data_IF_559575235905
#
_entry.id   IF_559575235905
#
_cell.length_a   1.000
_cell.length_b   1.000
_cell.length_c   1.000
_cell.angle_alpha   90.00
_cell.angle_beta   90.00
_cell.angle_gamma   90.00
#
_symmetry.space_group_name_H-M   'P 1'
#
loop_
_entity.id
_entity.type
_entity.pdbx_description
1 polymer ?
#
# COMPACT_ATOMS: atom_id res chain seq x y z
N UNK A 1 -30.52 -17.59 26.22
CA UNK A 1 -29.56 -17.83 27.03
C UNK A 1 -28.66 -16.19 26.99
N UNK A 2 -28.76 -16.07 25.79
CA UNK A 2 -27.85 -14.81 25.29
C UNK A 2 -28.21 -13.18 25.81
N UNK A 3 -29.99 -13.34 26.08
CA UNK A 3 -30.81 -12.14 26.70
C UNK A 3 -30.69 -12.19 28.22
N UNK A 4 -30.61 -13.20 28.82
CA UNK A 4 -30.34 -13.37 30.32
C UNK A 4 -28.92 -13.48 30.65
N UNK A 5 -28.24 -13.49 29.72
CA UNK A 5 -26.39 -12.90 30.54
C UNK A 5 -26.22 -11.42 30.47
N UNK A 6 -27.21 -10.75 29.29
CA UNK A 6 -27.69 -9.40 29.39
C UNK A 6 -28.12 -8.80 30.33
N UNK A 7 -29.04 -9.76 31.07
CA UNK A 7 -29.97 -8.82 32.00
C UNK A 7 -29.12 -8.95 33.38
N UNK A 8 -28.25 -10.29 33.38
CA UNK A 8 -27.61 -10.58 34.83
C UNK A 8 -26.36 -9.51 34.75
N UNK A 9 -25.80 -9.05 33.49
CA UNK A 9 -25.02 -8.18 33.54
C UNK A 9 -25.10 -6.72 33.96
N UNK A 10 -26.13 -6.44 32.92
CA UNK A 10 -26.81 -5.10 33.61
C UNK A 10 -27.04 -4.92 35.01
N UNK A 11 -27.49 -6.20 35.97
CA UNK A 11 -27.55 -5.97 37.31
C UNK A 11 -26.50 -5.93 37.95
N UNK A 12 -25.24 -6.43 37.46
CA UNK A 12 -24.35 -6.23 38.36
C UNK A 12 -23.49 -5.11 37.89
N UNK A 13 -23.64 -4.51 36.58
CA UNK A 13 -23.36 -3.19 36.18
C UNK A 13 -24.05 -2.25 37.29
N UNK A 14 -24.75 -1.72 37.61
CA UNK A 14 -25.73 -1.51 38.93
C UNK A 14 -25.36 -1.33 40.02
N UNK A 15 -25.18 -2.80 40.30
CA UNK A 15 -24.94 -3.09 41.74
C UNK A 15 -23.32 -2.66 41.85
N UNK A 16 -22.19 -2.42 40.76
CA UNK A 16 -21.06 -2.03 40.56
C UNK A 16 -20.87 -0.67 40.71
N UNK A 17 -22.06 0.41 40.27
CA UNK A 17 -22.17 1.69 40.67
C UNK A 17 -22.72 2.06 42.33
N UNK A 18 -23.52 1.37 42.64
CA UNK A 18 -23.69 1.22 43.90
C UNK A 18 -22.98 1.06 45.05
N UNK A 19 -21.51 0.38 44.96
CA UNK A 19 -20.89 -0.42 45.80
C UNK A 19 -19.84 1.27 45.51
N UNK A 20 -19.49 1.71 44.18
CA UNK A 20 -18.74 2.36 44.47
C UNK A 20 -19.07 4.07 45.08
N UNK A 21 -20.74 4.18 44.83
CA UNK A 21 -20.80 5.27 45.45
C UNK A 21 -21.08 4.97 47.16
N UNK A 22 -21.15 4.00 47.21
CA UNK A 22 -21.83 3.74 48.85
C UNK A 22 -20.19 3.56 49.19
N UNK A 23 -18.69 3.89 48.75
CA UNK A 23 -17.26 3.91 49.15
C UNK A 23 -16.85 5.44 49.07
N UNK A 24 -17.62 6.37 49.02
CA UNK A 24 -17.68 7.56 48.51
C UNK A 24 -16.78 7.94 47.69
N UNK A 25 -16.61 7.29 46.78
CA UNK A 25 -15.92 7.67 45.47
C UNK A 25 -17.10 8.22 44.61
N UNK A 26 -16.66 9.34 43.73
CA UNK A 26 -17.42 9.99 43.23
C UNK A 26 -17.48 9.49 41.25
N UNK A 27 -18.30 9.39 40.74
CA UNK A 27 -18.58 9.29 39.56
C UNK A 27 -17.56 9.90 38.81
N UNK A 28 -17.69 11.81 38.38
CA UNK A 28 -16.98 12.18 38.21
C UNK A 28 -15.74 13.45 38.90
N UNK A 29 -14.92 14.09 38.45
CA UNK A 29 -14.84 15.08 39.38
C UNK A 29 -13.96 15.77 38.19
N UNK A 30 -14.23 17.37 38.13
CA UNK A 30 -14.11 18.26 36.75
C UNK A 30 -14.40 17.36 35.60
N UNK A 31 -13.42 17.33 34.02
CA UNK A 31 -13.36 16.69 32.68
C UNK A 31 -13.30 15.14 32.98
N UNK A 32 -13.18 14.49 34.25
CA UNK A 32 -12.71 12.95 34.32
C UNK A 32 -13.48 12.42 34.80
N UNK A 33 -13.83 10.84 34.30
CA UNK A 33 -15.13 9.91 34.79
C UNK A 33 -14.37 8.93 35.49
N UNK A 34 -14.78 8.99 36.30
CA UNK A 34 -14.34 7.43 37.65
C UNK A 34 -15.37 6.22 37.68
N UNK A 35 -14.36 5.13 37.09
CA UNK A 35 -15.60 3.99 36.53
C UNK A 35 -14.33 2.57 38.09
N UNK A 36 -15.04 2.22 38.33
CA UNK A 36 -14.03 0.75 38.56
C UNK A 36 -13.79 0.18 37.77
N UNK A 37 -12.69 -0.91 37.27
CA UNK A 37 -12.07 -1.25 35.66
C UNK A 37 -13.32 -2.60 35.34
N UNK A 38 -13.84 -3.32 36.51
CA UNK A 38 -15.10 -4.06 36.90
C UNK A 38 -16.17 -3.51 36.22
N UNK A 39 -16.73 -2.43 36.91
CA UNK A 39 -17.60 -1.47 35.82
C UNK A 39 -17.39 -1.29 34.56
N UNK A 40 -16.17 -0.75 34.21
CA UNK A 40 -15.90 -0.78 32.99
C UNK A 40 -16.17 -2.20 31.77
N UNK A 41 -15.35 -2.72 32.43
CA UNK A 41 -15.30 -3.72 30.98
C UNK A 41 -16.70 -4.49 31.36
N UNK A 42 -17.60 -4.31 31.96
CA UNK A 42 -18.66 -4.94 32.27
C UNK A 42 -20.16 -4.28 31.29
N UNK A 43 -20.09 -2.62 31.68
CA UNK A 43 -20.67 -1.91 30.54
C UNK A 43 -19.83 -2.23 29.11
N UNK A 44 -18.68 -2.28 28.91
CA UNK A 44 -18.64 -2.28 27.56
C UNK A 44 -18.62 -3.59 26.72
N UNK A 45 -18.93 -4.77 27.56
CA UNK A 45 -19.17 -6.18 26.99
C UNK A 45 -20.86 -6.23 26.60
N UNK A 46 -21.53 -5.03 26.61
CA UNK A 46 -22.83 -4.74 26.44
C UNK A 46 -22.95 -4.09 24.96
N UNK A 47 -21.88 -3.38 24.90
CA UNK A 47 -21.25 -3.05 23.07
C UNK A 47 -20.96 -4.08 22.21
N UNK A 48 -21.20 -3.59 20.97
CA UNK A 48 -21.09 -4.40 19.84
C UNK A 48 -19.19 -4.01 19.81
N UNK A 49 -18.95 -5.65 19.47
CA UNK A 49 -17.47 -5.74 19.10
C UNK A 49 -17.49 -4.97 17.76
N UNK A 50 -16.26 -3.83 17.90
CA UNK A 50 -16.02 -2.99 16.43
C UNK A 50 -15.74 -4.25 15.21
N UNK A 51 -16.66 -3.70 14.03
CA UNK A 51 -15.72 -4.82 12.87
C UNK A 51 -14.91 -4.05 12.29
N UNK A 52 -14.33 -4.92 11.69
CA UNK A 52 -12.83 -4.49 10.54
C UNK A 52 -13.83 -3.91 9.37
N UNK A 53 -13.39 -2.95 9.22
CA UNK A 53 -13.74 -2.47 7.96
C UNK A 53 -12.59 -2.66 6.60
N UNK A 54 -11.15 -2.62 7.11
CA UNK A 54 -10.64 -3.24 6.46
C UNK A 54 -9.81 -4.47 6.96
N UNK A 55 -9.77 -5.59 6.64
CA UNK A 55 -8.93 -6.94 7.14
C UNK A 55 -8.84 -6.99 8.51
N UNK A 56 -7.04 -6.45 8.58
CA UNK A 56 -7.06 -6.51 10.29
C UNK A 56 -6.58 -4.95 10.12
N UNK A 57 -6.24 -3.91 9.17
CA UNK A 57 -5.68 -2.39 9.17
C UNK A 57 -6.57 -1.80 9.66
N UNK A 58 -7.77 -1.61 9.36
CA UNK A 58 -8.50 -0.71 10.26
C UNK A 58 -9.85 -1.43 10.34
N UNK A 59 -10.40 -0.94 11.65
CA UNK A 59 -11.69 -0.84 12.37
C UNK A 59 -13.09 0.21 12.83
N UNK A 60 -13.91 -0.24 13.18
CA UNK A 60 -15.14 0.90 13.34
C UNK A 60 -14.45 1.41 14.21
N UNK A 61 -14.90 3.10 14.69
CA UNK A 61 -14.62 3.74 15.33
C UNK A 61 -13.03 4.05 15.68
N UNK A 62 -12.03 3.72 14.82
CA UNK A 62 -11.01 3.92 14.80
C UNK A 62 -10.86 5.75 13.70
N UNK A 63 -9.41 6.04 14.40
CA UNK A 63 -8.63 6.91 13.16
C UNK A 63 -7.68 6.56 12.80
N UNK A 64 -7.82 6.55 11.39
CA UNK A 64 -6.68 5.46 10.87
C UNK A 64 -5.66 6.25 9.92
N UNK A 65 -4.41 5.67 9.53
CA UNK A 65 -3.63 6.56 9.06
C UNK A 65 -2.80 5.35 7.55
N UNK A 66 -3.73 5.53 6.57
CA UNK A 66 -2.43 5.21 5.26
C UNK A 66 -1.66 6.12 4.93
N UNK A 67 -0.79 5.84 4.94
CA UNK A 67 0.71 6.66 4.31
C UNK A 67 1.50 5.88 3.26
N UNK A 68 1.74 6.42 2.10
CA UNK A 68 3.15 6.11 1.27
C UNK A 68 3.51 7.36 1.05
N UNK A 69 4.52 7.19 -0.34
CA UNK A 69 5.24 8.04 -1.34
C UNK A 69 4.37 8.04 -2.27
N UNK A 70 4.46 9.22 -2.98
CA UNK A 70 3.82 9.73 -4.39
C UNK A 70 3.58 8.66 -5.10
N UNK A 71 2.82 8.73 -5.93
CA UNK A 71 2.50 7.84 -6.85
C UNK A 71 2.61 6.04 -6.61
N UNK A 72 2.64 5.98 -5.32
CA UNK A 72 2.85 4.80 -4.85
C UNK A 72 1.24 3.98 -5.23
N UNK A 73 0.25 4.78 -4.97
CA UNK A 73 -1.15 4.22 -5.22
C UNK A 73 -2.26 4.25 -4.12
N UNK A 74 -1.97 5.27 -3.48
CA UNK A 74 -2.42 5.89 -1.92
C UNK A 74 -3.99 5.91 -2.45
N UNK A 75 -4.58 6.71 -3.11
CA UNK A 75 -5.90 6.91 -3.19
C UNK A 75 -6.47 5.51 -4.12
N UNK A 76 -5.83 4.86 -4.94
CA UNK A 76 -6.10 3.90 -5.75
C UNK A 76 -6.82 2.75 -4.64
N UNK A 77 -5.70 2.50 -3.63
CA UNK A 77 -6.31 1.50 -2.64
C UNK A 77 -7.03 2.16 -1.77
N UNK A 78 -7.21 3.03 -1.32
CA UNK A 78 -8.55 3.89 -0.28
C UNK A 78 -9.97 4.07 -1.37
N UNK A 79 -9.73 4.28 -2.55
CA UNK A 79 -11.06 3.91 -3.24
C UNK A 79 -11.27 2.36 -3.48
N UNK A 80 -10.64 1.44 -3.56
CA UNK A 80 -10.62 -0.07 -3.73
C UNK A 80 -11.49 -0.61 -1.77
N UNK A 81 -10.65 0.23 -0.89
CA UNK A 81 -11.72 0.39 0.60
C UNK A 81 -12.73 0.42 0.63
N UNK A 82 -12.66 1.76 -0.24
CA UNK A 82 -14.44 2.56 -0.23
C UNK A 82 -15.29 1.20 -1.47
N UNK A 83 -15.21 1.03 -2.32
CA UNK A 83 -15.67 0.24 -3.19
C UNK A 83 -16.47 -1.15 -1.95
N UNK A 84 -15.54 -1.57 -1.46
CA UNK A 84 -15.74 -2.82 -0.62
C UNK A 84 -16.36 -2.68 0.29
N UNK A 85 -16.63 -1.31 1.30
CA UNK A 85 -17.11 -1.09 2.10
C UNK A 85 -18.40 -0.13 1.71
N UNK A 86 -18.72 0.07 0.63
CA UNK A 86 -20.00 0.41 -0.01
C UNK A 86 -20.73 -0.11 -0.02
N UNK A 87 -20.34 -1.34 -0.47
CA UNK A 87 -21.43 -2.59 -0.33
C UNK A 87 -22.24 -2.98 0.73
N UNK A 88 -21.82 -2.39 2.00
CA UNK A 88 -22.80 -2.61 3.30
C UNK A 88 -23.17 -1.04 3.58
N UNK A 89 -22.22 -0.31 4.24
CA UNK A 89 -22.27 0.90 4.13
C UNK A 89 -22.41 1.95 4.02
N UNK A 90 -22.76 3.37 4.39
CA UNK A 90 -22.54 4.70 3.61
C UNK A 90 -20.99 4.54 3.69
N UNK A 91 -20.07 5.01 2.50
CA UNK A 91 -18.98 5.71 3.02
C UNK A 91 -18.53 7.42 2.01
N UNK A 92 -18.32 8.37 2.87
CA UNK A 92 -17.72 9.52 2.19
C UNK A 92 -16.31 9.65 2.16
N UNK A 93 -16.19 9.75 0.53
CA UNK A 93 -14.69 9.70 0.01
C UNK A 93 -14.25 11.02 -0.43
N UNK A 94 -13.67 11.85 0.73
CA UNK A 94 -13.14 12.71 0.24
C UNK A 94 -11.99 13.04 -0.42
N UNK A 95 -12.27 13.58 -1.86
CA UNK A 95 -11.14 13.73 -3.00
C UNK A 95 -10.80 15.25 -2.91
N UNK A 96 -9.45 15.42 -2.35
CA UNK A 96 -9.17 16.83 -2.11
C UNK A 96 -7.93 16.95 -3.50
N UNK A 97 -7.54 16.03 -4.19
CA UNK A 97 -6.51 15.82 -5.04
C UNK A 97 -6.55 15.86 -6.36
N UNK A 98 -7.48 14.48 -6.90
CA UNK A 98 -8.41 14.58 -8.61
C UNK A 98 -9.81 15.41 -8.52
N UNK A 99 -9.46 15.86 -9.87
CA UNK A 99 -10.34 16.61 -10.82
C UNK A 99 -11.48 15.17 -11.34
N UNK A 100 -12.48 15.56 -11.50
CA UNK A 100 -13.61 14.32 -11.78
C UNK A 100 -12.96 13.75 -12.87
N UNK A 101 -12.49 14.29 -14.23
CA UNK A 101 -11.96 13.74 -15.31
C UNK A 101 -11.21 12.56 -14.71
N UNK A 102 -9.94 12.92 -14.03
CA UNK A 102 -8.92 12.24 -13.25
C UNK A 102 -9.30 10.98 -12.57
N UNK A 103 -10.36 10.69 -11.74
CA UNK A 103 -11.26 10.16 -11.10
C UNK A 103 -12.16 9.11 -12.25
N UNK A 104 -12.92 9.27 -13.28
CA UNK A 104 -13.47 8.60 -14.25
C UNK A 104 -12.31 8.12 -14.45
N UNK A 105 -11.17 8.87 -15.57
CA UNK A 105 -9.89 7.78 -16.25
C UNK A 105 -9.49 6.49 -15.74
N UNK A 106 -9.36 6.36 -14.01
CA UNK A 106 -8.79 5.58 -13.40
C UNK A 106 -9.89 4.19 -13.52
N UNK A 107 -11.14 4.97 -13.37
CA UNK A 107 -12.31 4.05 -13.26
C UNK A 107 -13.07 3.57 -14.77
N UNK A 108 -12.57 3.69 -16.07
CA UNK A 108 -12.63 3.73 -17.62
C UNK A 108 -12.11 2.30 -17.96
N UNK A 109 -12.15 1.30 -18.81
CA UNK A 109 -11.70 0.35 -19.76
C UNK A 109 -11.14 0.59 -20.67
N UNK A 110 -10.50 0.51 -21.26
CA UNK A 110 -9.61 0.88 -22.75
C UNK A 110 -11.22 0.59 -24.33
N UNK A 111 -12.33 0.68 -23.82
CA UNK A 111 -13.58 0.42 -24.37
C UNK A 111 -14.42 1.50 -24.51
N UNK A 112 -13.96 2.47 -23.20
CA UNK A 112 -14.90 3.20 -22.64
C UNK A 112 -15.93 2.99 -21.97
N UNK A 113 -16.16 1.45 -21.74
CA UNK A 113 -16.87 1.54 -20.39
C UNK A 113 -16.66 1.68 -18.86
N UNK A 114 -17.88 1.76 -18.64
CA UNK A 114 -17.38 3.21 -16.88
C UNK A 114 -17.42 1.91 -16.06
N UNK A 115 -16.45 1.92 -14.96
CA UNK A 115 -17.55 0.90 -13.76
C UNK A 115 -18.35 1.68 -12.67
N UNK A 116 -19.27 0.44 -12.38
CA UNK A 116 -20.35 0.85 -11.63
C UNK A 116 -19.95 0.86 -10.17
N UNK A 117 -19.80 2.04 -9.31
CA UNK A 117 -19.37 1.72 -7.91
C UNK A 117 -20.68 1.13 -7.21
N UNK A 118 -20.66 1.05 -6.06
CA UNK A 118 -21.37 1.11 -4.99
C UNK A 118 -22.64 2.40 -4.67
N UNK A 119 -24.01 2.61 -4.57
CA UNK A 119 -24.57 3.31 -4.63
C UNK A 119 -24.82 4.45 -3.11
N UNK A 120 -23.91 3.61 -2.62
CA UNK A 120 -23.51 4.20 -0.97
C UNK A 120 -22.10 4.96 -1.14
N UNK A 121 -21.32 4.54 -1.90
CA UNK A 121 -20.01 5.03 -1.91
C UNK A 121 -20.28 6.71 -2.52
N UNK A 122 -19.96 7.71 -1.76
CA UNK A 122 -20.29 9.17 -2.20
C UNK A 122 -18.63 9.60 -2.26
N UNK A 123 -18.21 10.06 -3.71
CA UNK A 123 -17.12 11.21 -3.78
C UNK A 123 -17.98 12.62 -3.36
N UNK A 124 -16.76 13.00 -2.56
CA UNK A 124 -16.62 14.42 -2.07
C UNK A 124 -15.49 15.38 -2.58
N UNK A 125 -16.04 16.15 -3.19
CA UNK A 125 -14.82 17.70 -3.50
C UNK A 125 -15.19 18.74 -3.02
N UNK A 126 -13.96 19.43 -2.66
CA UNK A 126 -14.00 20.42 -2.05
C UNK A 126 -14.06 21.70 -3.36
N UNK A 127 -15.02 22.58 -3.03
CA UNK A 127 -15.06 24.12 -3.53
C UNK A 127 -14.39 25.01 -3.51
N UNK A 128 -12.97 25.27 -3.72
CA UNK A 128 -11.99 25.61 -3.37
C UNK A 128 -12.54 27.22 -3.68
N UNK A 129 -12.89 27.79 -4.46
CA UNK A 129 -14.04 29.42 -4.48
C UNK A 129 -14.46 29.84 -2.51
N UNK A 130 -14.97 28.51 -2.32
CA UNK A 130 -15.27 29.27 -0.99
C UNK A 130 -14.32 28.79 0.54
N UNK A 131 -13.45 28.43 0.31
CA UNK A 131 -12.08 28.71 0.56
C UNK A 131 -11.40 29.77 1.09
N UNK A 132 -11.49 30.59 0.41
CA UNK A 132 -10.85 31.99 0.27
C UNK A 132 -10.88 32.77 1.22
N UNK A 133 -11.53 32.60 2.52
CA UNK A 133 -11.98 33.85 3.69
C UNK A 133 -12.11 32.89 4.98
N UNK A 134 -11.78 31.94 5.02
CA UNK A 134 -11.58 30.75 6.32
C UNK A 134 -10.26 30.20 6.39
N UNK A 135 -10.95 29.41 8.01
CA UNK A 135 -8.97 28.67 8.11
C UNK A 135 -9.36 27.86 7.50
N UNK A 136 -8.87 26.95 7.23
CA UNK A 136 -9.11 25.73 6.54
C UNK A 136 -9.39 24.28 7.27
N UNK A 137 -8.44 25.07 8.21
CA UNK A 137 -8.44 23.65 9.51
C UNK A 137 -10.05 23.77 9.66
N UNK A 138 -10.96 24.27 9.98
CA UNK A 138 -12.00 24.98 11.16
C UNK A 138 -13.51 24.63 9.93
N UNK A 139 -13.09 25.00 8.38
CA UNK A 139 -13.79 24.90 7.42
C UNK A 139 -13.71 23.07 7.07
N UNK A 140 -12.85 22.46 7.07
CA UNK A 140 -12.95 21.18 7.28
C UNK A 140 -13.57 20.30 8.46
N UNK A 141 -12.65 20.86 9.56
CA UNK A 141 -13.64 19.88 11.02
C UNK A 141 -15.11 20.22 10.21
N UNK A 142 -15.54 21.33 10.66
CA UNK A 142 -17.04 21.64 10.33
C UNK A 142 -17.63 21.12 9.13
N UNK A 143 -17.32 20.80 8.36
CA UNK A 143 -17.64 19.98 6.85
C UNK A 143 -17.99 18.52 7.32
N UNK A 144 -16.75 18.06 7.75
CA UNK A 144 -16.56 16.43 8.37
C UNK A 144 -18.00 16.16 9.89
N UNK A 145 -17.93 17.17 10.47
CA UNK A 145 -19.23 17.16 11.18
C UNK A 145 -20.48 17.58 10.93
N UNK A 146 -20.79 18.34 9.72
CA UNK A 146 -22.17 18.67 9.11
C UNK A 146 -22.32 17.35 8.05
N UNK A 147 -21.34 17.23 7.63
CA UNK A 147 -21.83 15.63 6.81
C UNK A 147 -22.06 14.48 7.60
N UNK A 148 -21.38 14.42 9.01
CA UNK A 148 -21.85 13.23 9.73
C UNK A 148 -22.95 13.11 10.24
N UNK A 149 -23.47 14.42 10.48
CA UNK A 149 -24.56 14.83 11.14
C UNK A 149 -26.13 14.59 10.01
N UNK A 150 -25.63 15.22 9.03
CA UNK A 150 -26.98 15.24 8.15
C UNK A 150 -26.84 14.23 7.05
N UNK A 151 -25.68 13.17 7.07
CA UNK A 151 -26.69 12.22 6.43
C UNK A 151 -25.93 10.87 6.80
N UNK A 152 -25.94 10.89 8.56
CA UNK A 152 -26.00 9.60 9.33
C UNK A 152 -24.69 8.70 9.09
N UNK A 153 -23.54 9.16 7.91
CA UNK A 153 -22.62 8.97 7.40
C UNK A 153 -21.52 8.27 8.74
N UNK A 154 -21.45 7.22 8.83
CA UNK A 154 -20.23 7.09 9.89
C UNK A 154 -18.68 6.77 9.57
N UNK A 155 -18.86 6.40 8.13
CA UNK A 155 -17.25 6.72 7.58
C UNK A 155 -16.84 7.07 6.70
N UNK A 156 -15.72 7.47 7.05
CA UNK A 156 -15.00 9.03 6.50
C UNK A 156 -14.06 8.82 5.90
N UNK A 157 -13.17 8.59 4.01
CA UNK A 157 -11.78 8.30 3.81
C UNK A 157 -11.35 9.67 3.21
N UNK A 158 -10.18 10.20 3.87
CA UNK A 158 -9.70 11.39 3.36
C UNK A 158 -8.62 11.39 2.68
N UNK A 159 -8.77 11.79 1.46
CA UNK A 159 -7.63 11.79 0.43
C UNK A 159 -7.67 13.13 -0.78
N UNK A 160 -6.19 13.57 -0.22
CA UNK A 160 -5.37 13.74 0.72
C UNK A 160 -5.42 14.93 1.85
N UNK A 161 -5.14 14.78 3.26
CA UNK A 161 -4.71 15.90 3.77
C UNK A 161 -2.90 16.64 3.50
N UNK A 162 -2.61 16.64 2.24
CA UNK A 162 -1.01 16.96 1.95
C UNK A 162 -1.13 18.31 1.85
N UNK A 163 -2.32 19.28 1.58
CA UNK A 163 -2.59 20.63 1.87
C UNK A 163 -2.48 21.13 3.52
N UNK A 164 -2.88 20.15 4.03
CA UNK A 164 -2.67 20.20 5.92
C UNK A 164 -1.24 20.34 6.47
N UNK A 165 -0.74 19.00 5.81
CA UNK A 165 0.14 18.61 5.74
C UNK A 165 1.48 19.77 5.55
N UNK A 166 1.21 20.63 4.41
CA UNK A 166 2.09 21.51 3.99
C UNK A 166 1.94 22.87 5.55
N UNK A 167 1.15 23.15 5.95
CA UNK A 167 0.70 23.63 7.28
C UNK A 167 1.21 22.74 8.38
N UNK A 168 1.34 21.44 8.46
CA UNK A 168 2.23 20.73 9.58
C UNK A 168 3.41 20.63 9.53
N UNK A 169 4.30 21.16 9.02
CA UNK A 169 5.66 21.67 8.98
C UNK A 169 5.59 22.12 10.17
N UNK A 170 4.72 23.31 10.53
CA UNK A 170 4.35 24.07 12.08
C UNK A 170 3.93 22.95 12.95
N UNK A 171 4.46 22.34 13.24
CA UNK A 171 3.84 21.00 13.93
C UNK A 171 2.91 21.03 15.09
N UNK A 172 2.13 22.69 15.76
CA UNK A 172 1.14 22.44 16.45
C UNK A 172 -0.08 22.68 15.88
N UNK A 173 -0.34 23.26 14.55
CA UNK A 173 -1.76 22.58 13.28
C UNK A 173 -1.55 21.67 13.48
N UNK A 174 -0.88 20.51 13.30
CA UNK A 174 -1.07 19.35 12.81
C UNK A 174 -2.02 18.49 14.15
N UNK A 175 -1.19 18.79 15.55
CA UNK A 175 -1.48 18.55 16.03
C UNK A 175 -3.32 18.33 16.90
N UNK A 176 -3.62 19.81 16.49
CA UNK A 176 -4.98 20.27 16.73
C UNK A 176 -5.79 19.81 15.96
N UNK A 177 -5.84 20.28 14.53
CA UNK A 177 -6.62 19.17 13.80
C UNK A 177 -7.20 17.68 13.86
N UNK A 178 -5.57 16.49 14.13
CA UNK A 178 -5.70 15.51 14.77
C UNK A 178 -6.61 15.15 15.62
N UNK A 179 -6.27 16.20 16.88
CA UNK A 179 -7.51 16.26 18.15
C UNK A 179 -8.97 16.44 17.56
N UNK A 180 -9.45 17.71 16.44
CA UNK A 180 -10.15 17.54 16.21
C UNK A 180 -10.97 16.42 15.83
N UNK A 181 -10.13 15.61 15.15
CA UNK A 181 -10.81 14.56 14.08
C UNK A 181 -11.13 13.71 15.07
N UNK A 182 -10.18 13.29 16.29
CA UNK A 182 -10.49 12.09 17.05
C UNK A 182 -11.79 12.60 18.38
N UNK A 183 -12.20 14.39 18.44
CA UNK A 183 -12.89 14.38 19.26
C UNK A 183 -14.36 14.09 18.15
N UNK A 184 -14.28 14.37 17.16
CA UNK A 184 -15.19 13.92 16.17
C UNK A 184 -15.93 12.88 16.11
N UNK A 185 -14.68 11.88 15.78
CA UNK A 185 -14.40 10.25 15.76
C UNK A 185 -15.52 9.86 17.05
N UNK A 186 -15.02 10.37 18.27
CA UNK A 186 -15.87 10.07 19.68
C UNK A 186 -16.87 10.19 19.93
N UNK A 187 -17.32 11.97 19.28
CA UNK A 187 -18.88 12.33 19.81
C UNK A 187 -19.64 11.62 18.66
N UNK A 188 -19.01 11.57 17.60
CA UNK A 188 -20.57 10.78 16.46
C UNK A 188 -20.05 9.33 16.08
N UNK A 189 -19.30 9.17 16.66
CA UNK A 189 -18.70 7.35 16.39
C UNK A 189 -18.39 7.18 14.75
N UNK A 190 -17.72 8.30 14.54
CA UNK A 190 -16.63 7.86 13.01
C UNK A 190 -16.10 6.98 12.89
N UNK A 191 -15.62 6.70 11.80
CA UNK A 191 -14.52 5.67 11.34
C UNK A 191 -14.16 6.44 10.31
N UNK A 192 -12.63 6.86 10.33
CA UNK A 192 -11.67 7.39 10.11
C UNK A 192 -10.71 7.56 9.27
N UNK A 193 -10.44 7.54 8.04
CA UNK A 193 -9.18 6.55 7.15
C UNK A 193 -8.58 7.79 6.75
N UNK A 194 -7.15 8.56 7.26
CA UNK A 194 -6.63 9.34 6.40
C UNK A 194 -5.59 9.02 5.47
N UNK A 195 -5.02 9.62 4.66
CA UNK A 195 -4.36 9.66 3.75
C UNK A 195 -3.16 10.21 4.07
N UNK A 196 -2.22 9.83 4.12
CA UNK A 196 -1.06 10.99 4.36
C UNK A 196 0.26 10.91 2.95
N UNK A 197 1.06 11.47 3.33
CA UNK A 197 2.26 11.52 2.30
C UNK A 197 3.83 11.67 2.93
N UNK A 198 4.33 11.13 2.71
CA UNK A 198 6.03 10.65 3.21
C UNK A 198 6.91 11.34 2.25
N UNK A 199 7.76 12.04 3.13
CA UNK A 199 9.08 12.46 2.08
C UNK A 199 9.28 11.54 1.43
N UNK A 200 9.94 11.47 0.07
CA UNK A 200 10.28 10.70 -0.63
C UNK A 200 11.73 10.11 0.03
N UNK A 201 11.67 8.64 0.01
CA UNK A 201 12.21 7.42 0.76
C UNK A 201 13.10 6.90 -0.33
N UNK A 202 14.63 6.13 0.18
CA UNK A 202 15.33 5.36 -0.29
C UNK A 202 14.48 4.11 0.02
N UNK A 203 14.73 3.39 -1.62
CA UNK A 203 14.24 1.87 -1.16
C UNK A 203 15.06 0.81 -0.80
N UNK A 204 16.08 1.27 0.04
CA UNK A 204 17.35 0.35 0.66
C UNK A 204 16.67 0.51 2.36
N UNK A 205 15.77 0.72 2.81
CA UNK A 205 15.50 1.03 4.10
C UNK A 205 13.78 0.48 3.63
N UNK A 206 13.86 -0.19 5.29
CA UNK A 206 12.47 -0.63 6.09
C UNK A 206 11.44 0.36 6.00
N UNK A 207 10.40 0.34 5.80
CA UNK A 207 9.66 1.66 6.11
C UNK A 207 8.98 1.16 7.70
N UNK A 208 9.34 2.33 8.24
CA UNK A 208 8.73 2.47 9.81
C UNK A 208 7.80 3.35 10.61
N UNK A 209 7.37 3.53 11.75
CA UNK A 209 6.62 4.98 12.05
C UNK A 209 7.07 5.87 12.23
N UNK A 210 8.26 6.06 11.89
CA UNK A 210 9.32 7.68 11.95
C UNK A 210 8.98 8.20 10.14
N UNK A 211 8.61 7.33 9.55
CA UNK A 211 8.45 7.57 7.90
C UNK A 211 7.35 8.15 7.83
N UNK A 212 6.13 8.52 8.77
CA UNK A 212 5.28 9.19 8.90
C UNK A 212 5.25 10.36 9.13
N UNK A 213 5.97 11.43 7.78
CA UNK A 213 6.13 13.29 8.20
C UNK A 213 7.02 13.67 9.03
N UNK A 214 7.99 13.01 9.40
CA UNK A 214 8.80 12.98 10.41
C UNK A 214 8.54 13.06 11.69
N UNK A 215 7.33 12.84 12.10
CA UNK A 215 6.71 13.36 13.57
C UNK A 215 6.06 12.59 14.57
N UNK A 216 6.27 11.74 15.39
CA UNK A 216 6.11 11.01 16.34
C UNK A 216 4.85 11.63 16.73
N UNK A 217 4.68 12.53 16.94
CA UNK A 217 3.74 13.03 17.85
C UNK A 217 2.53 12.82 16.94
N UNK A 218 2.43 13.02 15.17
CA UNK A 218 1.20 12.34 14.60
C UNK A 218 0.74 10.70 14.37
N UNK A 219 1.65 10.01 14.62
CA UNK A 219 1.51 8.66 14.71
C UNK A 219 1.12 8.74 15.93
N UNK A 220 0.84 8.85 17.71
CA UNK A 220 0.66 8.66 18.79
C UNK A 220 -0.77 9.26 18.43
N UNK A 221 -1.76 10.06 17.59
CA UNK A 221 -3.37 10.24 17.49
C UNK A 221 -3.68 8.66 16.97
N UNK A 222 -3.38 8.71 15.47
CA UNK A 222 -4.14 7.47 15.43
C UNK A 222 -3.89 5.65 16.04
N UNK A 223 -5.36 5.42 16.15
CA UNK A 223 -5.16 4.48 16.57
C UNK A 223 -4.41 2.90 15.51
N UNK A 224 -4.81 3.32 14.19
CA UNK A 224 -4.13 2.05 13.43
C UNK A 224 -3.12 2.89 12.23
N UNK A 225 -2.14 2.26 11.93
CA UNK A 225 -1.20 3.19 10.85
C UNK A 225 -0.28 1.70 10.15
N UNK A 226 -0.82 2.39 8.88
CA UNK A 226 -0.25 0.83 7.63
C UNK A 226 -0.07 2.13 6.71
N UNK A 227 0.92 1.39 5.75
CA UNK A 227 1.74 2.13 4.35
C UNK A 227 1.80 0.95 3.74
N UNK A 228 1.58 1.30 2.62
CA UNK A 228 2.38 1.28 0.64
C UNK A 228 3.75 1.20 0.95
N UNK A 229 4.42 0.48 0.53
CA UNK A 229 5.64 0.33 -0.14
C UNK A 229 5.96 0.35 -1.22
N UNK A 230 7.15 0.81 -2.31
CA UNK A 230 7.57 0.49 -3.46
C UNK A 230 7.98 -0.72 -3.37
N UNK A 231 7.89 -2.05 -4.26
CA UNK A 231 9.15 -3.13 -4.59
C UNK A 231 10.42 -2.20 -5.72
N UNK A 232 11.80 -3.08 -4.88
CA UNK A 232 12.67 -2.49 -5.63
C UNK A 232 12.65 -4.06 -6.97
N UNK A 233 12.12 -5.13 -5.99
CA UNK A 233 11.93 -6.21 -7.25
C UNK A 233 11.22 -6.18 -8.42
N UNK A 234 10.53 -5.24 -8.66
CA UNK A 234 9.29 -4.94 -9.88
C UNK A 234 8.96 -3.42 -9.41
N UNK A 235 9.13 -2.69 -10.86
CA UNK A 235 8.12 -1.50 -10.68
C UNK A 235 6.79 -1.11 -10.19
N UNK A 236 5.83 -2.77 -11.23
CA UNK A 236 4.62 -2.51 -10.84
C UNK A 236 3.79 -3.01 -9.64
N UNK A 237 5.57 -3.69 -8.59
CA UNK A 237 5.27 -4.34 -7.23
C UNK A 237 4.86 -3.28 -6.51
N UNK A 238 3.83 -3.30 -5.14
CA UNK A 238 3.62 -2.70 -4.04
C UNK A 238 3.43 -3.38 -3.14
N UNK A 239 3.87 -3.39 -1.86
CA UNK A 239 4.01 -3.86 -0.57
C UNK A 239 3.28 -3.35 0.53
N UNK A 240 2.13 -3.73 1.09
CA UNK A 240 1.10 -3.07 2.44
C UNK A 240 2.13 -3.72 3.61
N UNK A 241 2.41 -2.89 4.67
CA UNK A 241 2.77 -2.90 5.67
C UNK A 241 2.17 -2.47 6.77
N UNK A 242 1.64 -3.56 7.88
CA UNK A 242 0.85 -2.75 9.25
C UNK A 242 2.38 -2.16 9.85
N UNK A 243 1.69 -1.20 10.80
CA UNK A 243 2.60 -0.08 11.80
C UNK A 243 2.68 -0.36 13.19
N UNK A 244 1.00 0.12 13.50
CA UNK A 244 0.19 -0.17 14.66
C UNK A 244 -1.59 -0.43 14.58
N UNK A 245 -1.66 -1.21 15.20
CA UNK A 245 -2.79 -1.09 15.19
C UNK A 245 -3.47 -1.57 17.20
N UNK A 246 -4.75 -1.47 16.84
CA UNK A 246 -5.39 -1.10 18.36
C UNK A 246 -6.81 -2.65 19.02
N UNK A 247 -7.47 -2.71 17.83
CA UNK A 247 -8.34 -3.91 18.25
C UNK A 247 -8.08 -5.63 17.63
N UNK A 248 -6.71 -4.90 16.19
CA UNK A 248 -6.67 -6.41 15.50
C UNK A 248 -5.55 -7.10 15.92
N UNK A 249 -5.50 -8.37 15.62
CA UNK A 249 -3.95 -8.73 15.53
C UNK A 249 -3.52 -8.03 14.42
N UNK A 250 -1.92 -7.77 15.43
CA UNK A 250 -0.94 -7.49 14.37
C UNK A 250 -0.08 -8.35 13.13
N UNK A 251 -0.79 -8.56 12.03
CA UNK A 251 -0.31 -9.79 11.51
C UNK A 251 0.48 -9.21 10.28
N UNK A 252 0.47 -8.10 9.43
CA UNK A 252 1.42 -7.55 8.16
C UNK A 252 2.53 -7.13 8.69
N UNK A 253 3.52 -7.53 9.56
CA UNK A 253 4.68 -6.79 9.85
C UNK A 253 5.77 -6.23 8.58
N UNK A 254 7.00 -6.34 9.13
CA UNK A 254 8.31 -6.26 8.19
C UNK A 254 8.66 -7.80 8.07
N UNK A 255 7.81 -8.90 8.43
CA UNK A 255 8.79 -10.22 8.08
C UNK A 255 7.09 -10.98 7.77
N UNK A 256 5.82 -10.46 6.88
CA UNK A 256 4.79 -10.75 6.14
C UNK A 256 3.85 -9.75 5.80
N UNK A 257 5.06 -8.88 4.83
CA UNK A 257 3.93 -7.99 4.27
C UNK A 257 3.17 -8.48 3.21
N UNK A 258 1.83 -8.05 2.35
CA UNK A 258 0.93 -8.30 1.78
C UNK A 258 1.80 -7.67 0.16
N UNK A 259 1.90 -8.66 -0.67
CA UNK A 259 2.09 -8.17 -2.39
C UNK A 259 1.31 -8.33 -3.21
N UNK A 260 1.38 -7.00 -3.89
CA UNK A 260 -0.05 -6.94 -4.47
C UNK A 260 1.20 -6.30 -5.96
N UNK A 261 -0.10 -6.16 -7.08
CA UNK A 261 0.39 -5.74 -8.21
C UNK A 261 -0.89 -4.44 -8.78
N UNK A 262 -0.74 -3.23 -9.31
CA UNK A 262 -1.46 -2.24 -9.58
C UNK A 262 -1.70 -2.87 -10.75
N UNK A 263 -2.93 -3.03 -11.23
CA UNK A 263 -3.81 -3.21 -12.64
C UNK A 263 -5.12 -2.83 -12.60
N UNK A 264 -5.56 -2.41 -13.97
CA UNK A 264 -6.95 -2.38 -14.36
C UNK A 264 -7.94 -3.79 -14.76
N UNK A 265 -8.22 -4.03 -13.87
CA UNK A 265 -9.18 -5.33 -13.94
C UNK A 265 -10.59 -4.49 -14.62
N UNK A 266 -10.95 -4.66 -15.64
CA UNK A 266 -11.97 -4.70 -16.63
C UNK A 266 -11.85 -2.95 -16.74
N UNK A 267 -13.06 -2.27 -15.89
CA UNK A 267 -12.95 -0.63 -15.63
C UNK A 267 -12.35 -0.53 -14.36
N UNK A 268 -12.08 -1.10 -13.31
CA UNK A 268 -11.38 -1.02 -12.70
C UNK A 268 -10.60 -1.14 -11.63
N UNK A 269 -9.04 0.13 -11.55
CA UNK A 269 -7.96 0.14 -11.24
C UNK A 269 -7.61 -0.11 -9.92
N UNK A 270 -7.20 -1.04 -9.30
CA UNK A 270 -7.28 -1.87 -8.33
C UNK A 270 -5.53 -2.28 -8.03
N UNK A 271 -5.75 -3.03 -6.46
CA UNK A 271 -4.61 -3.41 -6.17
C UNK A 271 -4.77 -5.39 -6.28
N UNK A 272 -4.25 -5.42 -7.31
CA UNK A 272 -4.25 -7.13 -7.44
C UNK A 272 -3.71 -7.99 -6.42
N UNK A 273 -3.90 -9.04 -5.42
CA UNK A 273 -3.15 -9.45 -4.79
C UNK A 273 -2.27 -10.39 -5.40
N UNK A 274 -0.89 -11.16 -4.88
CA UNK A 274 0.07 -11.53 -5.75
C UNK A 274 0.39 -12.55 -4.66
N UNK A 275 0.69 -12.30 -3.00
CA UNK A 275 1.25 -13.30 -2.08
C UNK A 275 1.03 -12.57 -0.72
N UNK A 276 2.07 -13.24 0.16
CA UNK A 276 3.00 -12.25 0.84
C UNK A 276 4.50 -12.71 1.04
N UNK A 277 5.41 -11.80 1.38
CA UNK A 277 6.11 -11.93 1.47
C UNK A 277 7.36 -10.90 2.92
N UNK A 278 8.77 -10.87 2.91
CA UNK A 278 9.36 -10.52 3.59
C UNK A 278 9.52 -8.88 3.11
N UNK A 279 8.95 -8.04 4.00
CA UNK A 279 9.67 -6.51 3.29
C UNK A 279 11.00 -5.84 2.88
N UNK A 280 12.25 -7.04 3.48
CA UNK A 280 13.54 -7.02 3.26
C UNK A 280 13.77 -7.66 1.73
N UNK A 281 12.98 -8.56 1.23
CA UNK A 281 13.02 -8.66 -0.18
C UNK A 281 12.20 -7.90 -1.00
N UNK A 282 11.76 -6.87 -0.47
CA UNK A 282 11.35 -5.96 -1.53
C UNK A 282 12.21 -4.60 -1.43
N UNK A 283 13.50 -4.58 -0.28
CA UNK A 283 13.86 -3.16 -0.46
C UNK A 283 15.35 -3.78 -1.24
N UNK A 284 15.79 -2.31 -1.96
CA UNK A 284 17.10 -2.06 -3.14
C UNK A 284 17.82 -2.80 -1.95
N UNK A 285 18.95 -3.73 -2.73
CA UNK A 285 20.27 -4.28 -2.21
C UNK A 285 21.41 -2.97 -1.87
N UNK A 286 22.37 -3.00 -0.57
CA UNK A 286 23.13 -2.21 -0.50
C UNK A 286 24.19 -2.73 -1.64
N UNK A 287 24.52 -1.92 -2.58
CA UNK A 287 25.35 -2.14 -3.20
C UNK A 287 24.90 -2.03 -5.03
N UNK A 288 23.60 -2.05 -5.32
CA UNK A 288 23.65 -1.90 -6.67
C UNK A 288 23.64 -0.69 -7.76
N UNK A 289 23.42 0.40 -6.67
CA UNK A 289 23.57 1.67 -7.53
C UNK A 289 25.40 2.23 -7.72
N UNK A 290 25.77 1.82 -6.96
CA UNK A 290 27.29 1.83 -6.95
C UNK A 290 27.91 0.55 -8.31
N UNK A 291 27.53 -0.60 -7.67
CA UNK A 291 27.67 -1.73 -8.94
C UNK A 291 26.96 -1.63 -9.98
N UNK A 292 26.17 -1.27 -9.90
CA UNK A 292 25.41 -1.15 -11.59
C UNK A 292 25.81 -0.17 -12.52
N UNK A 293 26.04 1.20 -11.74
CA UNK A 293 26.10 2.14 -12.69
C UNK A 293 27.87 2.28 -13.04
N UNK A 294 28.62 1.50 -12.18
CA UNK A 294 29.91 1.36 -11.93
C UNK A 294 30.08 -0.10 -13.53
N UNK A 295 29.33 -1.45 -13.38
CA UNK A 295 28.92 -2.10 -14.18
C UNK A 295 28.33 -1.62 -15.64
N UNK A 296 27.93 -0.45 -15.69
CA UNK A 296 27.08 -0.29 -16.76
C UNK A 296 28.59 0.51 -17.42
N UNK A 297 29.24 1.33 -16.92
CA UNK A 297 30.13 2.43 -17.08
C UNK A 297 31.70 1.28 -17.77
N UNK A 298 31.68 0.29 -17.12
CA UNK A 298 32.86 -0.91 -17.46
C UNK A 298 32.32 -1.24 -18.78
N UNK A 299 31.10 -1.82 -18.85
CA UNK A 299 31.01 -2.16 -20.21
C UNK A 299 30.71 -1.07 -21.03
N UNK A 300 30.49 0.15 -21.49
CA UNK A 300 30.42 1.18 -22.18
C UNK A 300 31.70 1.25 -22.71
N UNK A 301 32.81 1.32 -21.29
CA UNK A 301 34.50 1.24 -21.77
C UNK A 301 34.85 0.42 -22.60
N UNK A 302 34.25 -1.12 -22.27
CA UNK A 302 34.80 -2.30 -23.11
C UNK A 302 33.85 -2.10 -24.27
N UNK A 303 33.31 -1.55 -24.90
CA UNK A 303 32.49 -1.70 -25.92
C UNK A 303 33.49 -0.16 -26.81
N UNK A 304 33.21 0.83 -26.34
CA UNK A 304 34.67 1.40 -27.11
C UNK A 304 35.73 1.17 -27.02
N UNK A 305 36.75 -0.15 -26.92
CA UNK A 305 37.41 -0.52 -27.61
C UNK A 305 38.67 -0.17 -26.48
N UNK A 306 38.30 0.27 -24.92
CA UNK A 306 39.21 -0.05 -24.28
C UNK A 306 39.92 -0.97 -23.45
N UNK A 307 41.16 -1.24 -23.02
CA UNK A 307 42.09 -2.28 -22.32
C UNK A 307 41.09 -2.07 -21.00
N UNK A 308 41.08 -3.42 -20.30
CA UNK A 308 40.96 -3.89 -19.33
C UNK A 308 41.75 -3.33 -18.07
N UNK A 309 42.90 -3.28 -18.38
CA UNK A 309 43.97 -1.66 -17.54
C UNK A 309 43.42 -0.53 -17.89
N UNK A 310 43.17 -0.04 -18.60
CA UNK A 310 42.34 1.53 -18.95
C UNK A 310 40.88 1.51 -17.84
N UNK A 311 40.28 0.47 -17.82
CA UNK A 311 39.03 0.42 -17.41
C UNK A 311 39.04 0.58 -16.12
N UNK A 312 40.21 -0.48 -15.75
CA UNK A 312 40.09 -0.81 -13.85
C UNK A 312 40.96 0.60 -13.31
N UNK A 313 42.07 1.74 -13.88
CA UNK A 313 42.34 3.03 -13.69
C UNK A 313 40.99 4.07 -14.05
N UNK A 314 40.25 3.89 -14.54
CA UNK A 314 39.40 4.82 -14.89
C UNK A 314 37.92 4.62 -13.75
N UNK A 315 37.95 3.52 -13.33
CA UNK A 315 36.72 3.20 -12.89
C UNK A 315 36.89 2.46 -11.02
N UNK A 316 38.40 3.24 -11.18
CA UNK A 316 39.01 2.77 -9.57
C UNK A 316 38.64 1.42 -8.99
N UNK A 317 39.30 0.11 -9.56
CA UNK A 317 38.53 -1.12 -9.39
C UNK A 317 39.78 -2.01 -9.85
N UNK A 318 40.14 -3.03 -8.88
CA UNK A 318 40.85 -4.51 -9.79
C UNK A 318 40.52 -4.63 -10.81
N UNK A 319 41.38 -5.14 -11.92
CA UNK A 319 41.78 -5.83 -12.87
C UNK A 319 40.42 -6.81 -13.10
N UNK A 320 40.91 -7.79 -12.12
CA UNK A 320 39.94 -8.93 -11.95
C UNK A 320 38.73 -8.82 -11.78
N UNK A 321 37.94 -7.78 -11.59
CA UNK A 321 36.92 -7.31 -10.88
C UNK A 321 36.01 -6.99 -12.38
N UNK A 322 36.69 -5.72 -13.11
CA UNK A 322 36.27 -5.24 -14.67
C UNK A 322 36.59 -6.67 -15.22
N UNK A 323 37.08 -7.93 -15.47
CA UNK A 323 37.24 -8.73 -16.29
C UNK A 323 36.44 -9.75 -16.16
N UNK A 324 36.19 -10.02 -14.80
CA UNK A 324 34.51 -11.05 -13.96
C UNK A 324 33.34 -10.38 -15.15
N UNK A 325 33.21 -9.12 -15.00
CA UNK A 325 31.96 -8.68 -15.40
C UNK A 325 31.84 -8.48 -16.83
N UNK A 326 32.85 -7.97 -17.55
CA UNK A 326 33.06 -8.53 -18.91
C UNK A 326 32.69 -10.02 -19.57
N UNK A 327 33.10 -10.55 -18.53
CA UNK A 327 33.05 -12.15 -19.34
C UNK A 327 31.38 -12.46 -18.64
N UNK A 328 31.15 -12.07 -17.71
CA UNK A 328 29.51 -12.01 -17.38
C UNK A 328 28.90 -11.98 -18.26
N UNK A 329 29.11 -10.72 -18.89
CA UNK A 329 28.08 -9.53 -20.14
C UNK A 329 27.96 -10.74 -21.35
N UNK A 330 28.95 -11.87 -21.72
CA UNK A 330 29.81 -12.27 -22.98
C UNK A 330 28.97 -13.72 -23.10
N UNK A 331 28.69 -13.99 -21.88
CA UNK A 331 28.18 -14.70 -21.15
C UNK A 331 26.61 -14.65 -21.61
N UNK A 332 26.17 -14.07 -20.80
CA UNK A 332 24.57 -13.73 -21.00
C UNK A 332 24.45 -13.18 -22.25
N UNK A 333 24.88 -13.03 -23.26
CA UNK A 333 25.06 -12.80 -24.37
C UNK A 333 24.97 -14.08 -25.61
N UNK A 334 25.63 -14.89 -24.96
CA UNK A 334 26.01 -16.15 -25.66
C UNK A 334 24.56 -17.39 -25.38
N UNK A 335 24.10 -16.83 -24.07
CA UNK A 335 23.21 -17.87 -23.73
C UNK A 335 21.71 -17.71 -24.16
N UNK A 336 21.65 -16.57 -25.06
CA UNK A 336 20.31 -15.71 -25.84
C UNK A 336 19.96 -16.06 -27.27
N UNK A 337 20.85 -17.24 -27.92
CA UNK A 337 21.36 -17.61 -29.53
C UNK A 337 20.59 -19.19 -28.99
N UNK A 338 19.39 -19.60 -29.48
CA UNK A 338 19.63 -20.96 -29.96
C UNK A 338 20.31 -21.51 -31.30
N UNK A 339 21.20 -21.93 -31.20
CA UNK A 339 22.05 -22.91 -32.46
C UNK A 339 20.92 -23.13 -33.32
N UNK A 340 20.24 -23.29 -34.13
CA UNK A 340 19.43 -24.01 -35.35
C UNK A 340 20.96 -24.64 -35.74
N UNK A 341 20.65 -25.86 -36.10
CA UNK A 341 21.49 -27.03 -36.63
C UNK A 341 21.95 -26.25 -38.25
N UNK A 342 23.01 -26.22 -38.85
CA UNK A 342 23.22 -25.74 -40.19
C UNK A 342 22.92 -26.91 -40.91
N UNK A 343 21.52 -27.11 -41.89
CA UNK A 343 21.31 -28.02 -42.94
C UNK A 343 22.35 -27.75 -43.66
N UNK A 344 22.95 -28.87 -44.24
CA UNK A 344 24.43 -29.07 -45.21
C UNK A 344 23.41 -27.91 -46.93
N UNK A 345 24.65 -27.97 -47.75
CA UNK A 345 24.29 -27.42 -49.05
C UNK A 345 24.20 -28.73 -49.83
N UNK A 346 22.65 -28.44 -51.02
CA UNK A 346 22.89 -28.87 -52.09
C UNK A 346 23.58 -28.68 -53.35
N UNK A 347 24.75 -29.32 -53.28
CA UNK A 347 25.33 -29.35 -54.49
C UNK A 347 24.91 -30.69 -55.32
N UNK A 348 24.68 -29.96 -56.34
CA UNK A 348 24.88 -30.26 -58.14
C UNK A 348 25.35 -31.22 -58.30
N UNK A 349 25.11 -32.47 -58.13
CA UNK A 349 26.30 -33.56 -59.05
C UNK A 349 25.50 -34.17 -60.15
N UNK A 350 26.01 -33.94 -61.22
CA UNK A 350 25.72 -34.75 -62.54
C UNK A 350 26.83 -35.50 -62.53
N UNK A 351 26.32 -36.91 -63.14
CA UNK A 351 27.21 -38.19 -63.57
C UNK A 351 27.97 -38.77 -63.27
N UNK A 352 27.76 -40.28 -62.81
CA UNK A 352 28.80 -40.77 -62.56
C UNK A 352 28.09 -42.81 -62.29
N UNK A 353 28.14 -43.28 -63.54
CA UNK A 353 27.92 -44.81 -64.07
C UNK A 353 28.66 -45.60 -62.92
N UNK A 354 27.43 -46.71 -62.75
CA UNK A 354 27.89 -48.20 -62.75
C UNK A 354 27.44 -48.54 -61.19
N UNK A 355 26.46 -49.67 -62.04
CA UNK A 355 25.67 -50.69 -60.38
C UNK A 355 24.69 -51.52 -61.66
N UNK A 356 25.40 -52.25 -62.75
CA UNK A 356 24.62 -53.55 -63.04
C UNK A 356 25.50 -54.87 -62.66
N UNK A 357 24.19 -55.53 -61.36
CA UNK A 357 24.21 -56.76 -60.82
C UNK A 357 22.75 -56.90 -60.63
N UNK A 358 22.47 -57.94 -61.63
CA UNK A 358 21.51 -59.40 -61.81
C UNK A 358 21.21 -59.81 -63.25
N UNK A 359 21.91 -60.95 -63.32
CA UNK A 359 21.51 -62.07 -63.83
C UNK A 359 22.79 -63.43 -63.67
N UNK A 360 22.46 -64.61 -63.45
CA UNK A 360 23.41 -65.37 -63.92
C UNK A 360 23.07 -65.75 -65.34
N UNK A 361 23.79 -66.84 -65.60
CA UNK A 361 23.73 -67.97 -66.58
C UNK A 361 24.01 -69.43 -66.40
N UNK A 362 23.20 -70.44 -65.58
CA UNK A 362 23.41 -71.53 -65.80
C UNK A 362 24.17 -71.97 -67.00
N UNK A 363 25.00 -73.24 -66.84
CA UNK A 363 25.45 -74.27 -68.01
C UNK A 363 26.76 -74.25 -68.68
N UNK A 364 27.54 -74.88 -68.50
CA UNK A 364 28.29 -76.73 -68.75
C UNK A 364 27.77 -76.36 -70.20
N UNK A 365 28.37 -76.55 -70.90
CA UNK A 365 29.90 -77.34 -70.96
C UNK A 365 31.18 -76.28 -72.14
#
# INVERSE_FOLDING_TARGET
MEEDKNYINLIRGDLTKASQAHNGMPDSVGMMNIKTANQTILEASLLPTPRALWDSFWYEGELSCLFADSNVGKSILAVQIADRIARTDNVLYLDFELSEKQFQLRYTNEHGELYTFPDKLYRVSIDCNQLLDANFEEAIIGGIEQMAVQTDCKIFIIDNLTYLCCAMEKGDAAGRLMIQLNNLKKRYALSILVLAHTPKRSLDCPITSNDLAGSKRLYNFFDSVFTIGKSAQDGGLRYVKQLKVRYGTFSHDADNVIVYEIDKVDAFLQFVFRGYSTEKEHLKKLGDNESSQRDCQILQLSQSGKSVREIASQVNCGKSTVNRIIQRSKESKNAGVPSVPLSQPLECGTMGQDGTADNQPSKTD
#
